data_IF_726498704938
#
_entry.id   IF_726498704938
#
_cell.length_a   1.000
_cell.length_b   1.000
_cell.length_c   1.000
_cell.angle_alpha   90.00
_cell.angle_beta   90.00
_cell.angle_gamma   90.00
#
_symmetry.space_group_name_H-M   'P 1'
#
loop_
_entity.id
_entity.type
_entity.pdbx_description
1 polymer ?
#
# COMPACT_ATOMS: atom_id res chain seq x y z
N UNK A 1 1.80 13.34 -1.43
CA UNK A 1 1.35 11.91 -1.27
C UNK A 1 2.59 11.32 -1.05
N UNK A 2 3.95 10.81 -0.73
CA UNK A 2 4.91 9.85 -0.91
C UNK A 2 4.83 10.65 0.55
N UNK A 3 4.96 11.69 1.25
CA UNK A 3 5.00 12.31 2.74
C UNK A 3 4.13 11.90 3.60
N UNK A 4 2.88 11.60 2.86
CA UNK A 4 1.47 11.60 3.72
C UNK A 4 1.34 10.10 3.82
N UNK A 5 1.89 9.32 2.67
CA UNK A 5 1.73 8.10 2.80
C UNK A 5 2.52 7.06 3.93
N UNK A 6 3.88 7.86 4.07
CA UNK A 6 5.08 7.03 5.05
C UNK A 6 4.57 7.65 6.34
N UNK A 7 4.38 8.96 6.80
CA UNK A 7 3.71 9.50 8.08
C UNK A 7 2.16 8.04 8.57
N UNK A 8 1.53 8.26 7.95
CA UNK A 8 0.21 6.99 7.72
C UNK A 8 0.94 5.73 8.43
N UNK A 9 1.63 5.30 7.35
CA UNK A 9 2.39 3.85 7.26
C UNK A 9 2.98 3.59 9.04
N UNK A 10 3.87 4.69 9.28
CA UNK A 10 4.75 5.03 10.29
C UNK A 10 3.48 5.30 11.62
N UNK A 11 2.59 5.80 11.35
CA UNK A 11 1.84 5.66 12.95
C UNK A 11 1.04 4.16 12.69
N UNK A 12 0.49 3.50 11.54
CA UNK A 12 0.19 2.66 11.99
C UNK A 12 0.98 1.28 12.28
N UNK A 13 2.14 1.29 12.27
CA UNK A 13 3.40 0.66 12.79
C UNK A 13 3.82 1.00 14.03
N UNK A 14 3.72 2.15 14.62
CA UNK A 14 3.98 1.88 16.01
C UNK A 14 2.83 1.46 16.44
N UNK A 15 1.77 1.29 16.38
CA UNK A 15 0.84 0.77 17.15
C UNK A 15 0.63 -0.72 17.35
N UNK A 16 1.50 -1.38 16.20
CA UNK A 16 2.09 -2.71 16.21
C UNK A 16 3.26 -2.91 16.48
N UNK A 17 4.15 -1.80 17.22
CA UNK A 17 5.35 -1.90 17.61
C UNK A 17 6.55 -2.41 16.59
N UNK A 18 6.07 -1.81 15.42
CA UNK A 18 6.43 -2.60 14.52
C UNK A 18 7.76 -0.71 13.82
N UNK A 19 9.24 -1.23 13.73
CA UNK A 19 9.82 0.12 13.35
C UNK A 19 9.50 0.99 12.35
N UNK A 20 9.38 2.03 12.56
CA UNK A 20 9.29 3.11 10.97
C UNK A 20 9.63 2.73 9.95
N UNK A 21 9.38 3.00 8.80
CA UNK A 21 10.01 2.75 7.40
C UNK A 21 10.69 4.23 7.21
N UNK A 22 11.22 4.30 5.87
CA UNK A 22 11.87 5.22 5.31
C UNK A 22 11.62 4.87 3.58
N UNK A 23 11.44 6.66 3.05
CA UNK A 23 11.06 6.70 1.62
C UNK A 23 12.94 6.03 0.91
N UNK A 24 12.42 5.32 -0.13
CA UNK A 24 13.35 4.77 -1.25
C UNK A 24 12.82 5.93 -2.35
N UNK A 25 13.82 6.14 -2.83
CA UNK A 25 13.65 6.87 -3.94
C UNK A 25 13.78 6.23 -5.05
N UNK A 26 14.54 5.13 -5.17
CA UNK A 26 14.19 3.63 -6.36
C UNK A 26 12.77 3.33 -6.28
N UNK A 27 12.53 2.97 -5.12
CA UNK A 27 10.70 2.24 -4.70
C UNK A 27 9.56 3.13 -4.90
N UNK A 28 10.27 4.70 -5.13
CA UNK A 28 9.19 5.46 -5.82
C UNK A 28 9.21 5.47 -7.06
N UNK A 29 9.85 5.65 -8.03
CA UNK A 29 10.25 5.94 -9.36
C UNK A 29 9.58 4.19 -10.01
N UNK A 30 9.51 3.13 -9.57
CA UNK A 30 9.32 1.81 -9.60
C UNK A 30 7.69 1.93 -9.57
N UNK A 31 7.20 2.51 -8.25
CA UNK A 31 5.91 2.67 -8.03
C UNK A 31 5.10 3.46 -8.78
N UNK A 32 5.68 4.44 -9.38
CA UNK A 32 5.18 5.09 -10.57
C UNK A 32 5.47 5.01 -11.94
N UNK A 33 5.90 4.36 -12.00
CA UNK A 33 5.69 3.18 -13.46
C UNK A 33 5.25 2.31 -13.67
N UNK A 34 4.65 1.67 -12.01
CA UNK A 34 3.89 0.33 -12.06
C UNK A 34 2.25 0.87 -11.93
N UNK A 35 2.08 2.04 -11.26
CA UNK A 35 1.22 2.94 -11.29
C UNK A 35 0.35 3.38 -12.63
N UNK A 36 1.76 3.95 -13.32
CA UNK A 36 1.39 4.23 -15.03
C UNK A 36 1.08 2.92 -15.90
N UNK A 37 1.65 1.45 -15.50
CA UNK A 37 1.63 0.51 -16.26
C UNK A 37 -0.01 -0.20 -16.01
N UNK A 38 -0.67 0.01 -14.99
CA UNK A 38 -2.00 -0.36 -14.63
C UNK A 38 -3.18 0.44 -15.04
N UNK A 39 -2.43 1.97 -14.64
CA UNK A 39 -3.35 2.99 -15.35
C UNK A 39 -3.46 2.67 -16.96
N UNK A 40 -2.77 1.96 -17.96
CA UNK A 40 -3.15 2.42 -18.90
C UNK A 40 -3.31 0.83 -19.87
N UNK A 41 -3.09 -0.72 -18.65
CA UNK A 41 -3.93 -1.37 -19.31
C UNK A 41 -5.37 -1.54 -18.32
N UNK A 42 -5.78 0.01 -17.97
CA UNK A 42 -7.08 -0.41 -17.06
C UNK A 42 -7.03 -1.43 -16.59
N UNK A 43 -6.28 -2.50 -15.84
CA UNK A 43 -6.18 -3.27 -15.02
C UNK A 43 -5.20 -3.54 -13.53
N UNK A 44 -5.75 -3.75 -12.50
CA UNK A 44 -5.14 -3.99 -11.42
C UNK A 44 -4.79 -5.09 -11.06
N UNK A 45 -3.74 -5.81 -11.11
CA UNK A 45 -3.37 -7.33 -11.08
C UNK A 45 -1.96 -7.58 -10.84
N UNK A 46 -1.86 -6.82 -10.00
CA UNK A 46 0.11 -6.86 -9.49
C UNK A 46 1.00 -7.53 -10.62
N UNK A 47 0.95 -7.41 -11.88
CA UNK A 47 1.69 -7.93 -12.95
C UNK A 47 2.76 -7.19 -13.18
N UNK A 48 2.34 -6.15 -13.21
CA UNK A 48 3.59 -4.89 -13.66
C UNK A 48 4.89 -5.57 -13.58
N UNK A 49 5.94 -5.65 -14.82
CA UNK A 49 7.27 -5.88 -14.70
C UNK A 49 8.13 -4.87 -13.70
N UNK A 50 7.76 -3.58 -13.52
CA UNK A 50 8.91 -2.82 -12.93
C UNK A 50 8.90 -3.23 -11.45
N UNK A 51 8.26 -3.78 -10.78
CA UNK A 51 7.77 -4.01 -8.98
C UNK A 51 8.75 -4.60 -8.99
N UNK A 52 9.68 -5.45 -10.03
CA UNK A 52 10.83 -6.57 -9.33
C UNK A 52 10.46 -7.49 -8.07
N UNK A 53 11.20 -8.23 -7.31
CA UNK A 53 10.93 -9.17 -5.98
C UNK A 53 10.16 -8.24 -4.86
N UNK A 54 9.74 -6.93 -4.86
CA UNK A 54 8.93 -6.26 -4.07
C UNK A 54 7.69 -6.45 -3.33
N UNK A 55 7.49 -6.27 -2.10
CA UNK A 55 6.32 -6.32 -1.87
C UNK A 55 5.44 -4.77 -2.76
N UNK A 56 3.69 -5.23 -2.55
CA UNK A 56 3.33 -4.26 -3.09
C UNK A 56 1.43 -4.10 -2.63
N UNK A 57 1.20 -2.99 -2.04
CA UNK A 57 0.00 -2.68 -2.18
C UNK A 57 -0.94 -1.85 -3.03
N UNK A 58 -1.90 -2.28 -4.00
CA UNK A 58 -2.36 -1.21 -4.84
C UNK A 58 -3.91 -0.27 -4.70
N UNK A 59 -3.98 0.75 -5.06
CA UNK A 59 -4.88 0.94 -4.80
C UNK A 59 -5.30 2.29 -5.61
N UNK A 60 -6.51 1.83 -6.70
CA UNK A 60 -7.19 3.10 -7.78
C UNK A 60 -8.32 3.06 -7.88
N UNK A 61 -8.94 4.17 -8.54
CA UNK A 61 -10.34 4.69 -9.22
C UNK A 61 -10.38 5.56 -10.40
N UNK A 62 -11.21 5.47 -11.17
CA UNK A 62 -11.66 7.16 -12.00
C UNK A 62 -12.05 8.15 -11.08
N UNK A 63 -11.59 9.22 -11.30
CA UNK A 63 -11.78 10.68 -11.11
C UNK A 63 -10.76 11.41 -10.93
N UNK A 64 -11.04 12.41 -10.01
CA UNK A 64 -10.09 13.59 -10.35
C UNK A 64 -9.67 13.59 -8.46
N UNK A 65 -8.28 13.74 -7.79
CA UNK A 65 -8.40 13.11 -6.34
C UNK A 65 -7.14 14.19 -5.80
N UNK A 66 -7.52 14.77 -4.65
CA UNK A 66 -6.12 15.12 -4.05
C UNK A 66 -5.21 14.37 -4.02
N UNK A 67 -3.67 14.36 -4.33
CA UNK A 67 -3.13 13.70 -3.71
C UNK A 67 -3.00 13.30 -2.24
N UNK A 68 -2.72 14.05 -1.57
CA UNK A 68 -2.96 13.64 0.02
C UNK A 68 -4.19 12.85 0.62
N UNK A 69 -5.20 12.91 0.19
CA UNK A 69 -6.69 12.74 0.34
C UNK A 69 -6.70 11.27 -0.06
N UNK A 70 -6.17 11.31 -1.18
CA UNK A 70 -6.65 10.12 -2.12
C UNK A 70 -5.29 8.60 -1.34
N UNK A 71 -4.25 8.94 -0.85
CA UNK A 71 -3.04 8.38 0.31
C UNK A 71 -3.45 8.46 1.58
N UNK A 72 -4.22 9.34 2.25
CA UNK A 72 -4.80 8.72 3.37
C UNK A 72 -6.00 8.15 3.29
N UNK A 73 -6.72 7.86 2.36
CA UNK A 73 -7.69 7.07 2.04
C UNK A 73 -7.44 5.39 1.86
N UNK A 74 -6.45 5.42 0.87
CA UNK A 74 -6.14 4.09 0.01
C UNK A 74 -5.35 3.61 2.07
N UNK A 75 -4.37 4.31 2.46
CA UNK A 75 -3.72 3.80 3.69
C UNK A 75 -4.27 3.10 4.59
N UNK A 76 -5.72 3.97 4.73
CA UNK A 76 -6.63 3.33 5.83
C UNK A 76 -7.46 2.24 5.41
N UNK A 77 -7.78 2.02 4.30
CA UNK A 77 -8.38 1.43 3.60
C UNK A 77 -8.06 0.02 3.74
N UNK A 78 -5.87 -0.05 3.21
CA UNK A 78 -5.33 -1.09 3.35
C UNK A 78 -5.13 -1.52 5.20
N UNK A 79 -4.93 -0.56 6.15
CA UNK A 79 -5.14 -0.98 7.54
C UNK A 79 -6.55 -1.38 8.15
N UNK A 80 -7.61 -0.90 7.12
CA UNK A 80 -8.65 -1.62 8.02
C UNK A 80 -8.97 -2.95 7.93
N UNK A 81 -8.17 -3.64 6.89
CA UNK A 81 -8.45 -5.36 7.08
C UNK A 81 -7.72 -5.86 8.38
N UNK A 82 -7.28 -5.10 9.10
CA UNK A 82 -6.67 -5.51 10.51
C UNK A 82 -8.18 -5.99 11.18
N UNK A 83 -9.42 -5.55 11.11
CA UNK A 83 -10.13 -6.08 11.63
C UNK A 83 -11.03 -7.67 11.28
N UNK A 84 -10.18 -8.21 10.08
CA UNK A 84 -9.99 -8.85 9.50
C UNK A 84 -9.37 -10.02 9.50
N UNK A 85 -8.43 -9.70 10.34
CA UNK A 85 -7.01 -10.80 10.38
C UNK A 85 -7.08 -11.43 12.10
N UNK A 86 -7.41 -12.66 11.69
CA UNK A 86 -7.13 -13.49 12.75
C UNK A 86 -5.61 -13.47 13.47
N UNK A 87 -5.21 -13.24 14.85
CA UNK A 87 -4.51 -12.88 15.23
C UNK A 87 -3.92 -14.54 16.05
N UNK A 88 -4.91 -15.59 16.55
CA UNK A 88 -4.64 -16.35 17.24
C UNK A 88 -3.73 -17.45 16.17
N UNK A 89 -4.63 -17.13 14.73
CA UNK A 89 -4.04 -18.57 13.90
C UNK A 89 -3.49 -17.22 12.51
N UNK A 90 -2.22 -16.82 12.74
CA UNK A 90 -1.77 -16.38 11.55
C UNK A 90 -0.93 -16.39 10.52
N UNK A 91 -1.38 -15.80 9.53
CA UNK A 91 -0.97 -16.26 8.17
C UNK A 91 -1.62 -15.68 7.10
N UNK A 92 -1.40 -16.00 5.76
CA UNK A 92 -1.55 -15.33 4.63
C UNK A 92 -3.47 -15.44 4.47
N UNK A 93 -3.81 -14.31 3.73
CA UNK A 93 -5.43 -14.39 3.64
C UNK A 93 -5.48 -12.99 2.35
N UNK A 94 -6.45 -13.25 1.47
CA UNK A 94 -6.72 -12.33 0.44
C UNK A 94 -7.41 -10.76 1.05
N UNK A 95 -8.32 -11.30 2.07
CA UNK A 95 -8.38 -10.24 2.47
C UNK A 95 -8.24 -9.33 3.71
N UNK A 96 -6.69 -9.47 4.50
CA UNK A 96 -5.58 -9.21 5.02
C UNK A 96 -4.41 -8.72 4.91
N UNK A 97 -3.88 -9.35 3.13
CA UNK A 97 -3.20 -8.54 2.43
C UNK A 97 -2.31 -7.38 2.83
N UNK A 98 -2.96 -5.94 2.07
CA UNK A 98 -2.69 -5.49 2.34
C UNK A 98 -2.35 -4.58 3.77
N UNK A 99 -2.92 -5.21 5.04
CA UNK A 99 -2.68 -4.76 6.45
C UNK A 99 -1.36 -5.30 6.75
N UNK A 100 -0.83 -6.79 6.30
CA UNK A 100 -0.17 -7.85 6.46
C UNK A 100 1.58 -6.95 6.19
N UNK A 101 1.26 -6.45 5.15
CA UNK A 101 2.03 -5.78 4.65
C UNK A 101 2.45 -4.42 4.58
N UNK A 102 1.73 -3.41 5.84
CA UNK A 102 1.50 -2.41 5.86
C UNK A 102 2.67 -2.76 7.13
N UNK A 103 2.38 -3.20 8.22
CA UNK A 103 2.85 -3.34 9.51
C UNK A 103 3.68 -4.83 9.85
#
# INVERSE_FOLDING_TARGET
MEVKALDLHNQYREKHHAPDLELDDELNSLATQCAEYYANQGQIDHTCPYKEDNGENLAGGEGSWDKDEFAEMSTNMWYDEADSYDYDNPGFSGATGHFTQLV
#
